data_IF_458104913821
#
_entry.id   IF_458104913821
#
_cell.length_a   1.000
_cell.length_b   1.000
_cell.length_c   1.000
_cell.angle_alpha   90.00
_cell.angle_beta   90.00
_cell.angle_gamma   90.00
#
_symmetry.space_group_name_H-M   'P 1'
#
loop_
_entity.id
_entity.type
_entity.pdbx_description
1 polymer ?
#
# COMPACT_ATOMS: atom_id res chain seq x y z
N UNK A 1 14.54 -8.62 -8.59
CA UNK A 1 13.18 -9.00 -8.79
C UNK A 1 12.45 -7.98 -8.99
N UNK A 2 11.37 -7.96 -9.89
CA UNK A 2 10.12 -7.04 -10.61
C UNK A 2 9.29 -7.13 -10.08
N UNK A 3 8.51 -5.47 -8.93
CA UNK A 3 7.73 -6.14 -8.42
C UNK A 3 6.43 -6.13 -8.85
N UNK A 4 5.56 -7.01 -8.49
CA UNK A 4 4.48 -7.88 -9.29
C UNK A 4 3.22 -6.66 -9.21
N UNK A 5 2.42 -6.46 -10.14
CA UNK A 5 1.40 -5.54 -10.48
C UNK A 5 0.24 -5.99 -9.66
N UNK A 6 0.12 -7.37 -9.05
CA UNK A 6 -0.92 -7.39 -7.68
C UNK A 6 -0.65 -8.47 -7.06
N UNK A 7 -1.22 -7.86 -5.83
CA UNK A 7 -0.20 -8.34 -4.52
C UNK A 7 -1.85 -8.61 -3.36
N UNK A 8 -1.19 -8.76 -2.20
CA UNK A 8 -1.97 -9.22 -0.96
C UNK A 8 -1.67 -8.22 0.36
N UNK A 9 -2.75 -7.61 0.68
CA UNK A 9 -2.62 -6.90 1.70
C UNK A 9 -3.11 -7.29 2.88
N UNK A 10 -2.18 -6.93 4.41
CA UNK A 10 -2.62 -7.80 5.40
C UNK A 10 -3.22 -6.77 6.60
N UNK A 11 -3.28 -5.56 6.24
CA UNK A 11 -4.14 -4.41 7.18
C UNK A 11 -5.60 -4.98 7.21
N UNK A 12 -5.64 -4.52 8.74
CA UNK A 12 -6.96 -5.35 9.28
C UNK A 12 -6.71 -6.82 9.55
N UNK A 13 -5.50 -7.44 9.17
CA UNK A 13 -5.75 -9.03 9.54
C UNK A 13 -5.08 -9.15 11.28
N UNK A 14 -5.73 -10.60 12.04
CA UNK A 14 -5.33 -10.57 13.32
C UNK A 14 -4.36 -10.77 13.10
N UNK A 15 -3.40 -10.73 13.91
CA UNK A 15 -1.76 -11.47 13.95
C UNK A 15 -1.90 -13.00 13.92
N UNK A 16 -2.89 -14.20 14.50
CA UNK A 16 -2.79 -14.68 14.53
C UNK A 16 -3.76 -15.68 13.49
N UNK A 17 -4.26 -14.85 12.59
CA UNK A 17 -4.75 -15.38 11.40
C UNK A 17 -3.68 -15.08 10.47
N UNK A 18 -3.05 -13.94 10.64
CA UNK A 18 -1.93 -13.75 9.25
C UNK A 18 -1.49 -14.70 8.54
N UNK A 19 -0.43 -15.74 9.14
CA UNK A 19 0.49 -16.77 9.40
C UNK A 19 -0.72 -17.50 7.97
N UNK A 20 -1.91 -17.78 8.72
CA UNK A 20 -3.07 -18.91 7.53
C UNK A 20 -3.33 -17.54 6.09
N UNK A 21 -3.91 -16.67 6.36
CA UNK A 21 -3.93 -16.12 5.33
C UNK A 21 -2.86 -15.74 4.16
N UNK A 22 -1.87 -15.52 4.46
CA UNK A 22 -0.93 -15.03 3.77
C UNK A 22 -0.27 -17.02 3.07
N UNK A 23 -0.36 -17.38 3.42
CA UNK A 23 0.07 -19.05 3.56
C UNK A 23 -1.35 -19.38 2.37
N UNK A 24 -2.59 -18.95 2.70
CA UNK A 24 -3.39 -19.17 1.68
C UNK A 24 -3.13 -18.34 0.00
N UNK A 25 -3.10 -17.45 0.54
CA UNK A 25 -2.59 -16.39 -0.34
C UNK A 25 -1.50 -16.80 -1.78
N UNK A 26 -0.03 -16.88 -1.00
CA UNK A 26 0.90 -17.61 -1.50
C UNK A 26 0.17 -19.20 -2.31
N UNK A 27 -0.52 -19.56 -1.47
CA UNK A 27 -0.46 -21.05 -2.49
C UNK A 27 -1.95 -21.03 -3.60
N UNK A 28 -2.36 -19.50 -3.57
CA UNK A 28 -3.27 -19.05 -4.84
C UNK A 28 -1.75 -19.17 -5.88
N UNK A 29 -1.25 -18.63 -5.69
CA UNK A 29 -0.20 -17.95 -6.73
C UNK A 29 0.16 -16.80 -6.26
N UNK A 30 -0.36 -15.32 -5.32
CA UNK A 30 0.31 -13.90 -4.96
C UNK A 30 1.65 -14.09 -4.31
N UNK A 31 2.00 -13.33 -5.17
CA UNK A 31 3.97 -12.75 -4.61
C UNK A 31 4.19 -11.35 -4.46
N UNK A 32 3.02 -11.02 -4.29
CA UNK A 32 3.48 -9.65 -3.78
C UNK A 32 2.93 -9.45 -2.21
N UNK A 33 3.21 -9.63 -0.80
CA UNK A 33 2.51 -9.20 0.31
C UNK A 33 3.16 -8.10 0.80
N UNK A 34 1.98 -7.50 1.05
CA UNK A 34 2.33 -5.88 1.83
C UNK A 34 1.62 -6.19 3.20
N UNK A 35 2.80 -5.54 4.30
CA UNK A 35 2.62 -5.61 5.91
C UNK A 35 2.80 -3.81 6.17
N UNK A 36 3.02 -3.91 7.07
CA UNK A 36 3.72 -2.55 7.52
C UNK A 36 3.76 -2.93 9.58
N UNK A 37 4.96 -2.03 9.93
CA UNK A 37 5.44 -2.01 11.90
C UNK A 37 3.72 -1.88 12.59
N UNK A 38 3.49 -1.05 12.17
CA UNK A 38 1.99 -1.02 12.84
C UNK A 38 0.94 -1.44 13.05
N UNK A 39 1.04 -2.51 11.82
CA UNK A 39 0.08 -3.73 11.85
C UNK A 39 0.16 -4.90 12.93
N UNK A 40 1.57 -4.93 12.90
CA UNK A 40 1.50 -5.88 14.43
C UNK A 40 1.74 -7.22 13.89
N UNK A 41 1.96 -7.35 12.63
CA UNK A 41 1.75 -9.08 12.14
C UNK A 41 2.33 -9.07 11.28
N UNK A 42 3.77 -8.42 11.28
CA UNK A 42 5.21 -9.41 10.10
C UNK A 42 5.45 -10.55 10.79
N UNK A 43 5.53 -10.55 11.86
CA UNK A 43 5.91 -12.45 12.34
C UNK A 43 4.95 -13.52 11.54
N UNK A 44 3.62 -12.81 11.96
CA UNK A 44 2.88 -13.75 10.94
C UNK A 44 3.01 -13.52 9.08
N UNK A 45 3.31 -12.98 8.86
CA UNK A 45 3.60 -12.59 7.27
C UNK A 45 5.00 -13.73 6.75
N UNK A 46 6.08 -13.51 8.15
CA UNK A 46 7.40 -13.71 7.83
C UNK A 46 7.34 -15.66 8.22
N UNK A 47 6.86 -16.03 8.78
CA UNK A 47 6.21 -17.33 9.18
C UNK A 47 5.65 -18.21 8.22
N UNK A 48 5.02 -17.21 7.50
CA UNK A 48 4.14 -17.92 6.06
C UNK A 48 5.13 -17.97 4.87
N UNK A 49 5.98 -16.92 4.81
CA UNK A 49 6.80 -17.05 3.50
C UNK A 49 7.74 -17.95 3.98
N UNK A 50 8.36 -18.21 5.11
CA UNK A 50 9.25 -19.49 5.39
C UNK A 50 8.78 -20.75 5.43
N UNK A 51 7.77 -21.01 5.70
CA UNK A 51 7.07 -21.98 5.39
C UNK A 51 6.23 -22.55 4.03
N UNK A 52 6.74 -21.76 2.88
CA UNK A 52 5.29 -21.56 2.07
C UNK A 52 6.83 -22.91 0.75
N UNK A 53 7.69 -23.10 1.28
CA UNK A 53 8.40 -23.67 0.25
C UNK A 53 8.82 -23.02 -1.17
N UNK A 54 8.39 -21.86 -1.50
CA UNK A 54 8.58 -21.12 -2.13
C UNK A 54 10.24 -20.31 -2.24
N UNK A 55 11.28 -20.22 -3.09
CA UNK A 55 12.22 -19.37 -3.01
C UNK A 55 12.07 -18.09 -2.87
N UNK A 56 12.50 -17.55 -1.59
CA UNK A 56 12.41 -16.29 -1.34
C UNK A 56 12.59 -15.14 -2.38
N UNK A 57 13.43 -14.96 -3.07
CA UNK A 57 13.68 -14.97 -4.24
C UNK A 57 12.53 -14.55 -5.35
N UNK A 58 11.30 -15.60 -5.15
CA UNK A 58 9.86 -14.98 -6.20
C UNK A 58 8.91 -14.55 -5.06
N UNK A 59 9.14 -14.27 -3.95
CA UNK A 59 8.09 -13.73 -3.42
C UNK A 59 8.60 -12.43 -2.76
N UNK A 60 8.01 -11.07 -3.23
CA UNK A 60 8.05 -10.03 -2.96
C UNK A 60 7.35 -9.47 -1.92
N UNK A 61 8.37 -8.92 -0.53
CA UNK A 61 7.61 -8.36 0.46
C UNK A 61 7.48 -6.95 0.44
N UNK A 62 6.90 -6.23 0.86
CA UNK A 62 6.84 -5.09 1.44
C UNK A 62 6.11 -4.30 2.84
N UNK A 63 7.17 -3.33 3.37
CA UNK A 63 6.91 -3.51 4.30
C UNK A 63 6.73 -1.49 4.93
N UNK A 64 6.08 -1.10 5.98
CA UNK A 64 6.28 0.42 5.87
C UNK A 64 6.68 0.89 7.44
N UNK A 65 7.81 2.04 7.76
CA UNK A 65 8.09 2.51 8.72
C UNK A 65 7.33 3.12 9.45
N UNK A 66 6.30 3.19 10.43
CA UNK A 66 5.85 3.97 11.22
C UNK A 66 6.02 5.13 11.11
N UNK A 67 5.03 5.97 12.37
CA UNK A 67 5.13 7.33 12.16
C UNK A 67 5.92 7.61 13.60
N UNK A 68 5.54 6.68 14.44
CA UNK A 68 6.66 7.14 15.63
C UNK A 68 8.16 6.54 15.41
N UNK A 69 8.48 6.16 14.50
CA UNK A 69 9.97 5.70 13.76
C UNK A 69 10.27 6.55 12.62
N UNK A 70 9.73 7.34 12.59
CA UNK A 70 10.24 9.09 11.93
C UNK A 70 11.46 9.79 12.27
N UNK A 71 12.74 9.65 12.21
CA UNK A 71 13.73 9.61 12.38
C UNK A 71 15.08 8.91 12.25
N UNK A 72 16.17 9.79 11.59
CA UNK A 72 17.62 8.48 11.66
C UNK A 72 17.23 7.33 12.36
N UNK A 73 17.69 7.64 13.64
CA UNK A 73 18.07 6.69 14.61
C UNK A 73 17.01 5.30 14.56
N UNK A 74 15.92 5.98 14.97
CA UNK A 74 14.63 5.17 15.41
C UNK A 74 14.33 4.45 13.97
N UNK A 75 14.12 5.20 12.50
CA UNK A 75 13.97 4.10 11.16
C UNK A 75 15.22 2.99 11.21
N UNK A 76 16.44 3.46 11.56
CA UNK A 76 17.42 2.34 11.64
C UNK A 76 17.32 1.49 12.34
N UNK A 77 16.72 1.82 13.65
CA UNK A 77 16.42 0.45 14.22
C UNK A 77 15.36 -0.22 13.98
N UNK A 78 14.13 0.73 13.39
CA UNK A 78 12.93 -0.58 13.52
C UNK A 78 13.29 -0.98 11.73
N UNK A 79 14.00 -0.89 11.02
CA UNK A 79 13.92 -1.38 9.83
C UNK A 79 14.83 -3.01 10.38
N UNK A 80 15.64 -3.29 11.01
CA UNK A 80 16.08 -4.35 11.67
C UNK A 80 14.97 -4.76 12.95
N UNK A 81 14.22 -4.06 13.62
CA UNK A 81 13.36 -4.78 13.94
C UNK A 81 12.14 -5.36 12.86
N UNK A 82 12.01 -4.96 11.59
CA UNK A 82 11.15 -5.65 10.88
C UNK A 82 11.90 -6.51 10.00
N UNK A 83 13.38 -6.57 9.81
CA UNK A 83 13.96 -8.00 9.52
C UNK A 83 13.62 -9.31 10.32
N UNK A 84 13.90 -8.74 11.65
CA UNK A 84 13.53 -9.72 12.61
C UNK A 84 12.27 -10.05 12.73
N UNK A 85 11.40 -9.46 12.71
CA UNK A 85 9.85 -9.72 12.82
C UNK A 85 9.43 -10.78 11.92
N UNK A 86 9.86 -10.50 10.73
CA UNK A 86 9.40 -10.97 9.23
C UNK A 86 10.78 -12.08 9.11
N UNK A 87 11.94 -12.35 9.81
CA UNK A 87 12.86 -13.45 10.20
C UNK A 87 13.39 -13.59 8.40
N UNK A 88 13.50 -12.47 7.77
CA UNK A 88 14.19 -12.68 6.52
C UNK A 88 15.70 -12.02 6.71
N UNK A 89 16.50 -12.14 5.71
CA UNK A 89 17.53 -11.06 5.39
C UNK A 89 17.39 -10.34 4.46
N UNK A 90 16.20 -10.12 3.73
CA UNK A 90 16.13 -8.57 3.04
C UNK A 90 14.85 -8.42 3.14
N UNK A 91 14.04 -7.47 2.92
CA UNK A 91 12.87 -6.69 2.76
C UNK A 91 12.85 -6.13 1.12
N UNK A 92 11.99 -6.39 0.12
CA UNK A 92 11.95 -6.35 -1.25
C UNK A 92 11.91 -4.73 -1.09
N UNK A 93 10.89 -4.55 -0.77
CA UNK A 93 10.19 -2.85 -0.86
C UNK A 93 10.50 -2.45 0.92
N UNK A 94 10.86 -1.21 1.09
CA UNK A 94 10.48 -0.21 2.42
C UNK A 94 9.70 1.20 2.29
N UNK A 95 8.61 1.31 2.31
CA UNK A 95 7.78 2.17 2.84
C UNK A 95 7.88 3.23 3.87
N UNK A 96 8.28 4.66 3.65
CA UNK A 96 8.00 5.48 4.66
C UNK A 96 6.11 5.94 4.88
N UNK A 97 5.44 5.18 5.66
CA UNK A 97 4.16 5.10 6.01
C UNK A 97 3.28 6.36 5.52
N UNK A 98 3.42 7.52 6.59
CA UNK A 98 3.19 8.73 6.18
C UNK A 98 4.08 10.06 6.11
N UNK A 99 3.81 10.77 5.46
CA UNK A 99 4.32 11.77 5.25
C UNK A 99 4.55 13.15 6.63
N UNK A 100 5.10 12.53 7.71
CA UNK A 100 4.90 12.96 8.93
C UNK A 100 5.99 13.04 9.46
N UNK A 101 6.51 14.09 11.00
CA UNK A 101 7.76 14.00 11.32
C UNK A 101 8.94 14.13 10.57
N UNK A 102 10.20 13.48 11.11
CA UNK A 102 11.38 13.89 10.35
C UNK A 102 11.66 12.62 9.37
N UNK A 103 10.70 12.60 8.46
CA UNK A 103 10.28 11.76 7.52
C UNK A 103 11.82 11.96 6.55
N UNK A 104 12.70 12.85 6.61
CA UNK A 104 13.67 13.37 5.87
C UNK A 104 14.86 12.67 6.40
N UNK A 105 15.10 12.39 8.00
CA UNK A 105 16.12 12.04 8.80
C UNK A 105 15.40 9.83 8.59
N UNK A 106 14.29 9.97 8.39
CA UNK A 106 14.28 8.39 8.19
C UNK A 106 14.28 7.67 6.78
N UNK A 107 14.21 8.32 6.09
CA UNK A 107 14.67 8.05 4.50
C UNK A 107 16.01 8.07 4.37
N UNK A 108 16.87 9.07 5.22
CA UNK A 108 18.30 8.44 4.63
C UNK A 108 18.24 6.63 5.67
N UNK A 109 17.89 6.74 6.74
CA UNK A 109 17.92 5.77 7.09
C UNK A 109 17.68 4.35 6.14
N UNK A 110 16.63 5.13 5.45
CA UNK A 110 16.45 3.58 4.15
C UNK A 110 17.67 4.05 3.44
N UNK A 111 18.00 5.11 2.96
CA UNK A 111 19.19 5.16 1.79
C UNK A 111 20.61 4.13 2.12
N UNK A 112 20.89 3.91 3.36
CA UNK A 112 21.44 3.47 4.24
C UNK A 112 21.47 1.73 4.38
N UNK A 113 20.49 1.76 4.54
CA UNK A 113 19.96 0.73 4.56
C UNK A 113 19.37 0.01 2.99
N UNK A 114 19.41 0.36 2.06
CA UNK A 114 19.33 -0.22 1.02
C UNK A 114 20.93 -0.52 0.37
N UNK A 115 21.49 0.39 0.94
CA UNK A 115 23.14 0.01 0.30
C UNK A 115 23.72 -1.02 0.88
N UNK A 116 23.38 -0.83 2.08
CA UNK A 116 23.72 -2.26 2.86
C UNK A 116 23.28 -3.71 2.20
N UNK A 117 22.22 -3.39 1.58
CA UNK A 117 21.27 -4.87 0.81
C UNK A 117 20.45 -5.36 2.11
N UNK A 118 19.84 -4.70 3.12
CA UNK A 118 18.86 -4.86 4.34
C UNK A 118 17.32 -4.60 3.01
N UNK A 119 17.38 -4.08 2.48
CA UNK A 119 16.13 -3.30 1.75
C UNK A 119 16.43 -3.12 0.03
N UNK A 120 15.72 -3.85 -0.88
CA UNK A 120 16.10 -3.94 -2.21
C UNK A 120 15.78 -2.49 -3.05
N UNK A 121 14.52 -1.92 -2.31
CA UNK A 121 14.25 -0.74 -3.29
C UNK A 121 13.61 0.18 -1.93
N UNK A 122 13.80 1.63 -2.37
CA UNK A 122 12.82 2.36 -1.37
C UNK A 122 11.33 2.88 -1.80
N UNK A 123 10.59 3.26 -0.57
CA UNK A 123 9.44 4.15 -1.69
C UNK A 123 8.56 4.99 -0.49
N UNK A 124 7.76 5.51 -0.66
CA UNK A 124 6.86 6.11 0.46
C UNK A 124 5.30 5.91 0.00
N UNK A 125 4.38 6.24 1.09
CA UNK A 125 3.16 6.17 1.21
C UNK A 125 2.67 7.43 1.26
N UNK A 126 1.64 7.86 0.93
CA UNK A 126 0.64 8.91 1.63
C UNK A 126 1.27 10.05 0.97
N UNK A 127 2.62 10.29 0.23
CA UNK A 127 3.14 11.87 -0.20
C UNK A 127 2.45 11.90 -1.31
N UNK A 128 1.26 13.30 -1.23
CA UNK A 128 1.27 13.83 -1.67
C UNK A 128 1.38 14.73 -3.10
N UNK A 129 1.32 15.24 -4.15
CA UNK A 129 2.08 15.89 -5.13
C UNK A 129 3.53 16.69 -4.41
N UNK A 130 3.06 17.76 -3.24
CA UNK A 130 3.83 18.50 -2.63
C UNK A 130 5.31 17.87 -2.38
N UNK A 131 4.52 16.95 -1.35
CA UNK A 131 5.50 16.02 -0.71
C UNK A 131 6.20 14.92 -1.15
N UNK A 132 5.90 14.51 -2.45
CA UNK A 132 6.52 13.73 -2.99
C UNK A 132 7.57 14.22 -3.73
N UNK A 133 7.17 15.29 -4.16
CA UNK A 133 8.68 16.26 -5.09
C UNK A 133 10.13 16.65 -4.10
N UNK A 134 9.34 16.99 -2.96
CA UNK A 134 10.09 17.58 -2.10
C UNK A 134 10.98 16.65 -1.27
N UNK A 135 10.52 15.31 -1.26
CA UNK A 135 11.25 13.75 -1.42
C UNK A 135 12.20 13.41 -2.28
N UNK A 136 11.44 13.47 -3.48
CA UNK A 136 12.56 13.16 -4.76
C UNK A 136 13.74 14.16 -4.85
N UNK A 137 13.39 15.68 -4.23
CA UNK A 137 14.66 16.60 -4.32
C UNK A 137 15.54 16.14 -3.63
N UNK A 138 15.16 15.58 -2.39
CA UNK A 138 16.26 15.35 -1.40
C UNK A 138 16.85 14.11 -1.49
N UNK A 139 16.20 13.26 -1.96
CA UNK A 139 16.88 11.42 -2.23
C UNK A 139 18.33 11.63 -3.00
N UNK A 140 18.83 11.10 -2.40
CA UNK A 140 20.50 10.19 -2.93
C UNK A 140 19.70 8.85 -4.12
N UNK A 141 18.74 8.42 -3.73
CA UNK A 141 18.21 6.88 -4.07
C UNK A 141 16.56 7.39 -4.22
N UNK A 142 16.11 7.83 -5.16
CA UNK A 142 14.48 8.41 -5.47
C UNK A 142 13.45 6.92 -5.23
N UNK A 143 12.84 7.57 -4.82
CA UNK A 143 11.12 5.87 -4.31
C UNK A 143 10.74 5.54 -5.61
N UNK A 144 10.89 4.60 -5.40
CA UNK A 144 10.40 3.68 -6.68
C UNK A 144 9.08 2.95 -6.37
N UNK A 145 8.37 3.67 -5.65
CA UNK A 145 6.74 3.51 -5.15
C UNK A 145 6.46 5.14 -4.16
N UNK A 146 5.02 5.31 -4.66
CA UNK A 146 4.50 5.48 -4.04
C UNK A 146 3.10 5.25 -3.55
N UNK A 147 2.69 4.95 -2.68
CA UNK A 147 1.57 3.50 -2.23
C UNK A 147 0.55 4.96 -1.60
N UNK A 148 -0.63 5.37 -2.18
CA UNK A 148 -2.06 6.11 -1.71
C UNK A 148 -3.23 5.51 -2.05
N UNK A 149 -3.81 6.57 -1.52
CA UNK A 149 -5.35 5.80 -0.74
C UNK A 149 -5.93 6.44 -2.86
N UNK A 150 -6.52 4.76 -3.36
CA UNK A 150 -7.10 4.90 -4.93
C UNK A 150 -7.73 3.64 -5.18
N UNK A 151 -9.06 4.08 -5.25
CA UNK A 151 -10.40 3.47 -5.91
C UNK A 151 -11.42 4.27 -6.50
N UNK A 152 -12.26 3.60 -7.02
CA UNK A 152 -13.60 4.13 -8.10
C UNK A 152 -13.85 5.45 -7.24
N UNK A 153 -14.11 5.77 -6.45
CA UNK A 153 -14.74 7.22 -5.41
C UNK A 153 -13.85 7.96 -5.39
N UNK A 154 -12.04 7.43 -5.62
CA UNK A 154 -10.99 8.20 -5.39
C UNK A 154 -9.73 8.48 -6.36
N UNK A 155 -10.03 8.41 -7.28
CA UNK A 155 -8.95 8.19 -8.89
C UNK A 155 -7.74 8.78 -8.63
N UNK A 156 -7.41 9.62 -7.56
CA UNK A 156 -5.97 10.48 -7.48
C UNK A 156 -5.88 11.22 -8.78
N UNK A 157 -6.53 11.72 -9.81
CA UNK A 157 -5.94 12.70 -10.93
C UNK A 157 -5.16 13.04 -11.31
N UNK A 158 -4.81 13.69 -10.31
CA UNK A 158 -3.45 14.65 -9.94
C UNK A 158 -2.08 14.22 -9.74
N UNK A 159 -2.26 13.02 -8.14
CA UNK A 159 -0.69 12.42 -8.09
C UNK A 159 -0.70 11.59 -9.40
N UNK A 160 -0.70 10.54 -10.28
CA UNK A 160 -0.07 10.31 -11.22
C UNK A 160 0.48 10.61 -12.32
N UNK A 161 0.11 11.73 -12.97
CA UNK A 161 0.74 12.55 -13.70
C UNK A 161 2.10 13.01 -13.06
N UNK A 162 1.86 13.54 -11.80
CA UNK A 162 3.78 13.69 -10.85
C UNK A 162 4.26 12.56 -10.70
N UNK A 163 3.23 11.32 -10.16
CA UNK A 163 4.33 10.06 -10.31
C UNK A 163 5.54 9.52 -11.46
N UNK A 164 4.28 9.95 -12.56
CA UNK A 164 4.95 9.74 -13.74
C UNK A 164 5.76 10.40 -14.16
N UNK A 165 5.94 11.69 -13.96
CA UNK A 165 6.90 12.39 -14.00
C UNK A 165 8.07 12.21 -13.57
N UNK A 166 8.17 11.83 -12.07
CA UNK A 166 9.20 10.99 -11.30
C UNK A 166 9.76 9.69 -11.39
N UNK A 167 8.72 8.93 -12.69
CA UNK A 167 9.42 7.74 -12.59
C UNK A 167 9.05 7.07 -11.02
N UNK A 168 7.75 7.55 -10.17
CA UNK A 168 7.64 6.73 -8.90
C UNK A 168 6.16 5.90 -9.87
N UNK A 169 5.84 4.55 -9.39
CA UNK A 169 5.33 3.74 -9.97
C UNK A 169 4.41 3.75 -8.71
N UNK A 170 3.04 3.59 -9.03
CA UNK A 170 1.77 4.23 -8.39
C UNK A 170 0.87 2.97 -7.94
N UNK A 171 1.07 2.51 -6.21
CA UNK A 171 0.64 2.01 -5.77
C UNK A 171 -0.90 1.85 -4.98
N UNK A 172 -2.05 1.25 -5.10
CA UNK A 172 -3.05 1.51 -4.37
C UNK A 172 -3.35 0.48 -3.33
N UNK A 173 -3.33 1.43 -2.04
CA UNK A 173 -4.17 0.95 -0.98
C UNK A 173 -5.87 1.14 -0.99
N UNK A 174 -6.44 0.32 -0.17
CA UNK A 174 -8.04 0.57 0.05
C UNK A 174 -8.94 0.07 -1.47
N UNK A 175 -8.01 -0.41 -2.97
CA UNK A 175 -8.63 -0.62 -3.84
C UNK A 175 -10.37 -0.84 -3.82
N UNK A 176 -11.05 -1.18 -3.05
CA UNK A 176 -12.34 -1.77 -2.66
C UNK A 176 -12.96 -0.61 -1.67
N UNK A 177 -12.16 0.58 -0.82
CA UNK A 177 -12.73 1.44 -0.35
C UNK A 177 -12.92 1.18 0.88
N UNK A 178 -12.62 0.19 1.63
CA UNK A 178 -12.43 -0.82 3.00
C UNK A 178 -13.84 -1.20 3.09
N UNK A 179 -14.59 -1.13 1.63
CA UNK A 179 -16.07 -1.87 1.51
C UNK A 179 -17.35 -0.59 1.69
N UNK A 180 -16.74 0.56 2.23
CA UNK A 180 -17.59 1.81 1.91
C UNK A 180 -18.14 2.04 1.36
N UNK A 181 -19.09 2.76 1.48
CA UNK A 181 -20.21 3.79 0.16
C UNK A 181 -21.17 3.08 -0.75
N UNK A 182 -20.92 1.59 -0.29
CA UNK A 182 -21.81 0.84 -1.11
C UNK A 182 -21.34 0.34 -2.04
N UNK A 183 -19.75 0.05 -2.09
CA UNK A 183 -18.73 0.04 -3.55
C UNK A 183 -19.15 -1.25 -3.84
N UNK A 184 -19.76 -2.09 -3.85
CA UNK A 184 -19.44 -3.55 -3.50
C UNK A 184 -21.32 -3.53 -4.60
N UNK A 185 -22.12 -3.08 -3.97
CA UNK A 185 -23.78 -2.65 -4.72
C UNK A 185 -23.08 -1.38 -5.49
N UNK A 186 -22.58 -1.02 -5.86
CA UNK A 186 -22.41 -0.14 -7.20
C UNK A 186 -23.46 -0.63 -8.10
N UNK A 187 -24.45 0.17 -9.17
CA UNK A 187 -24.91 -0.45 -10.08
C UNK A 187 -24.15 -0.15 -11.36
N UNK A 188 -23.60 0.71 -11.59
CA UNK A 188 -21.87 1.30 -12.78
C UNK A 188 -20.87 -0.11 -12.52
N UNK A 189 -20.39 -0.36 -11.73
CA UNK A 189 -19.48 -1.50 -11.53
C UNK A 189 -19.75 -2.52 -12.12
N UNK A 190 -21.51 -3.10 -11.67
CA UNK A 190 -22.37 -4.36 -11.82
C UNK A 190 -22.49 -4.60 -13.13
N UNK A 191 -23.05 -3.22 -14.20
CA UNK A 191 -23.54 -3.39 -15.19
C UNK A 191 -22.35 -3.85 -15.91
N UNK A 192 -21.12 -3.07 -15.86
CA UNK A 192 -19.55 -3.37 -16.51
C UNK A 192 -19.16 -4.89 -15.70
N UNK A 193 -19.34 -5.11 -15.12
CA UNK A 193 -19.05 -6.70 -14.87
C UNK A 193 -19.93 -7.89 -15.37
N UNK A 194 -21.10 -7.62 -15.53
CA UNK A 194 -22.14 -8.03 -16.08
C UNK A 194 -21.37 -8.46 -17.99
N UNK A 195 -21.38 -7.21 -18.43
CA UNK A 195 -20.45 -8.23 -19.87
C UNK A 195 -19.13 -9.17 -19.93
N UNK A 196 -18.90 -9.05 -18.59
CA UNK A 196 -17.86 -10.00 -18.85
C UNK A 196 -17.68 -11.34 -18.27
N UNK A 197 -19.21 -11.27 -17.49
CA UNK A 197 -18.93 -12.66 -16.27
C UNK A 197 -18.35 -12.19 -15.08
N UNK A 198 -18.00 -11.01 -14.26
CA UNK A 198 -16.73 -10.89 -13.42
C UNK A 198 -17.60 -9.92 -12.27
N UNK A 199 -17.41 -10.22 -11.06
CA UNK A 199 -18.15 -9.14 -10.29
C UNK A 199 -17.35 -7.84 -10.03
N UNK A 200 -17.93 -7.12 -9.30
CA UNK A 200 -17.90 -5.49 -9.16
C UNK A 200 -16.31 -5.39 -8.83
N UNK A 201 -15.64 -6.64 -7.50
CA UNK A 201 -14.61 -6.73 -7.60
C UNK A 201 -13.48 -6.40 -8.01
N UNK A 202 -13.58 -7.10 -9.18
CA UNK A 202 -13.08 -7.84 -10.64
C UNK A 202 -13.13 -6.79 -11.45
N UNK A 203 -13.85 -6.42 -11.59
CA UNK A 203 -13.88 -4.48 -12.26
C UNK A 203 -13.24 -3.54 -11.83
N UNK A 204 -13.46 -3.93 -10.63
CA UNK A 204 -12.36 -2.25 -10.14
C UNK A 204 -11.13 -2.36 -9.97
N UNK A 205 -10.70 -4.11 -9.76
CA UNK A 205 -9.33 -4.16 -9.85
C UNK A 205 -8.66 -4.41 -11.11
N UNK A 206 -9.16 -4.59 -12.43
CA UNK A 206 -8.82 -4.62 -13.36
C UNK A 206 -8.90 -3.62 -14.25
N UNK A 207 -9.53 -2.62 -13.40
CA UNK A 207 -9.99 -1.28 -13.91
C UNK A 207 -8.67 -0.19 -13.53
N UNK A 208 -7.97 -0.60 -12.10
CA UNK A 208 -7.04 0.23 -11.26
C UNK A 208 -5.41 -0.28 -12.25
N UNK A 209 -5.63 -1.47 -12.39
CA UNK A 209 -4.36 -2.72 -13.46
C UNK A 209 -4.37 -2.05 -14.62
N UNK A 210 -5.30 -1.64 -15.18
CA UNK A 210 -4.99 -0.75 -16.84
C UNK A 210 -4.99 0.11 -16.70
N UNK A 211 -4.21 0.70 -15.56
CA UNK A 211 -4.23 2.54 -15.02
C UNK A 211 -2.58 2.47 -14.95
N UNK A 212 -2.32 1.34 -15.04
CA UNK A 212 -0.67 0.83 -14.46
C UNK A 212 -0.75 0.70 -13.07
N UNK A 213 -1.86 0.54 -12.14
CA UNK A 213 -1.78 1.13 -10.58
C UNK A 213 -1.54 -0.32 -10.09
N UNK A 214 -0.64 -0.55 -9.12
CA UNK A 214 0.13 -1.90 -8.43
C UNK A 214 -1.75 -2.02 -7.16
N UNK A 215 -1.98 -3.20 -7.40
CA UNK A 215 -3.13 -3.44 -6.33
C UNK A 215 -3.17 -4.31 -5.20
N UNK A 216 -3.21 -4.11 -3.45
CA UNK A 216 -3.01 -4.88 -2.83
C UNK A 216 -4.37 -4.99 -2.00
N UNK A 217 -4.99 -6.21 -2.86
CA UNK A 217 -6.88 -6.07 -1.86
C UNK A 217 -6.59 -7.18 -0.72
N UNK A 218 -7.21 -6.59 0.14
CA UNK A 218 -7.52 -7.68 1.52
C UNK A 218 -8.46 -8.47 1.64
N UNK A 219 -8.33 -10.01 1.77
CA UNK A 219 -9.52 -10.60 2.61
C UNK A 219 -9.13 -11.73 3.37
N UNK A 220 -9.81 -12.05 4.25
CA UNK A 220 -9.71 -13.15 4.72
C UNK A 220 -10.27 -14.82 4.54
N UNK A 221 -11.20 -14.09 3.31
CA UNK A 221 -11.34 -15.56 2.89
C UNK A 221 -10.90 -15.98 1.24
N UNK A 222 -11.07 -17.73 1.83
CA UNK A 222 -9.93 -17.70 0.52
C UNK A 222 -10.38 -18.03 -1.17
N UNK A 223 -11.88 -17.95 -0.92
CA UNK A 223 -12.55 -18.05 -2.44
C UNK A 223 -12.33 -16.39 -3.30
N UNK A 224 -12.45 -15.69 -1.77
CA UNK A 224 -12.18 -13.80 -2.06
C UNK A 224 -11.25 -13.74 -2.76
N UNK A 225 -10.12 -14.35 -2.03
CA UNK A 225 -8.36 -14.49 -2.54
C UNK A 225 -8.45 -14.98 -4.23
N UNK A 226 -9.14 -16.18 -4.80
CA UNK A 226 -9.17 -16.75 -5.75
C UNK A 226 -9.78 -16.23 -7.07
N UNK A 227 -11.17 -15.22 -6.37
CA UNK A 227 -11.95 -14.26 -7.11
C UNK A 227 -10.87 -12.69 -7.55
N UNK A 228 -10.44 -12.52 -6.95
CA UNK A 228 -9.84 -10.87 -6.68
C UNK A 228 -8.44 -11.12 -7.82
N UNK A 229 -7.85 -12.41 -7.60
CA UNK A 229 -6.63 -12.63 -8.70
C UNK A 229 -6.86 -12.77 -9.95
N UNK A 230 -7.98 -13.45 -10.05
CA UNK A 230 -9.04 -14.09 -11.34
C UNK A 230 -9.28 -12.45 -12.12
N UNK A 231 -8.35 -11.77 -12.10
CA UNK A 231 -8.56 -10.50 -13.39
C UNK A 231 -7.55 -10.69 -14.32
N UNK A 232 -6.81 -11.47 -15.39
CA UNK A 232 -6.14 -11.41 -16.25
C UNK A 232 -6.63 -12.13 -17.06
N UNK A 233 -7.56 -12.46 -17.50
CA UNK A 233 -8.64 -13.19 -18.61
C UNK A 233 -9.85 -12.25 -19.17
N UNK A 234 -9.76 -10.63 -18.90
CA UNK A 234 -9.88 -10.33 -19.93
C UNK A 234 -10.20 -8.91 -19.66
N UNK A 235 -10.04 -7.53 -20.44
CA UNK A 235 -10.28 -6.45 -20.62
C UNK A 235 -11.14 -5.89 -20.87
N UNK A 236 -11.28 -4.15 -19.80
CA UNK A 236 -12.29 -3.79 -19.85
C UNK A 236 -12.03 -2.68 -21.42
N UNK A 237 -13.07 -2.28 -22.19
CA UNK A 237 -12.94 -1.25 -23.46
C UNK A 237 -12.97 -0.13 -22.87
N UNK A 238 -12.62 0.69 -23.87
CA UNK A 238 -11.74 2.42 -23.29
C UNK A 238 -13.84 2.88 -23.22
N UNK A 239 -14.59 2.41 -23.50
CA UNK A 239 -16.07 2.82 -22.92
C UNK A 239 -16.07 2.48 -21.67
N UNK A 240 -15.79 1.52 -21.12
CA UNK A 240 -15.57 1.01 -19.63
C UNK A 240 -15.18 2.01 -18.99
N UNK A 241 -14.06 1.91 -19.39
CA UNK A 241 -12.72 2.78 -18.91
C UNK A 241 -13.16 4.44 -18.65
N UNK A 242 -13.78 4.65 -19.62
CA UNK A 242 -14.23 5.90 -19.30
C UNK A 242 -15.82 6.09 -18.91
N UNK A 243 -16.36 5.34 -18.46
CA UNK A 243 -17.26 4.92 -17.21
C UNK A 243 -17.14 4.50 -15.81
N UNK A 244 -16.31 3.98 -15.88
CA UNK A 244 -15.50 4.21 -14.78
C UNK A 244 -14.77 4.84 -13.80
N UNK A 245 -14.22 5.91 -14.97
CA UNK A 245 -13.32 7.24 -14.88
C UNK A 245 -14.78 8.35 -14.04
N UNK A 246 -16.04 8.13 -14.39
CA UNK A 246 -17.34 8.85 -13.95
C UNK A 246 -17.31 8.92 -12.58
N UNK A 247 -17.15 7.77 -12.01
CA UNK A 247 -17.30 7.20 -10.71
C UNK A 247 -16.27 8.03 -9.06
N UNK A 248 -15.37 8.73 -10.01
CA UNK A 248 -14.80 9.36 -9.29
C UNK A 248 -15.47 11.05 -8.66
N UNK A 249 -15.57 11.11 -7.39
CA UNK A 249 -16.34 12.44 -6.82
C UNK A 249 -15.36 12.79 -5.96
N UNK A 250 -14.97 14.73 -6.47
CA UNK A 250 -14.39 15.27 -5.76
C UNK A 250 -14.79 16.05 -4.36
N UNK A 251 -15.89 15.51 -3.67
CA UNK A 251 -16.67 15.86 -2.76
C UNK A 251 -16.18 14.44 -1.68
N UNK A 252 -15.59 13.50 -2.52
CA UNK A 252 -15.25 11.97 -1.54
C UNK A 252 -14.06 13.02 -0.43
N UNK A 253 -14.63 11.97 1.03
CA UNK A 253 -13.48 12.54 1.93
C UNK A 253 -12.75 10.89 2.01
N UNK A 254 -11.55 11.36 1.97
CA UNK A 254 -10.44 10.08 1.73
C UNK A 254 -10.70 8.91 3.41
N UNK A 255 -10.27 8.31 3.27
CA UNK A 255 -11.02 7.14 4.75
C UNK A 255 -9.85 8.01 5.58
N UNK A 256 -8.14 8.65 5.44
CA UNK A 256 -7.81 9.19 5.62
C UNK A 256 -7.34 10.55 5.45
N UNK A 257 -8.09 11.48 5.90
CA UNK A 257 -7.54 12.53 5.22
C UNK A 257 -6.37 13.29 5.96
N UNK A 258 -5.46 13.24 5.15
CA UNK A 258 -4.50 14.11 5.18
C UNK A 258 -4.30 15.59 5.18
N UNK A 259 -5.16 16.42 4.62
CA UNK A 259 -5.28 17.76 4.90
C UNK A 259 -6.31 18.50 6.20
N UNK A 260 -7.13 17.27 6.80
CA UNK A 260 -7.91 17.59 8.13
C UNK A 260 -7.02 17.92 9.16
N UNK A 261 -6.70 18.66 9.65
CA UNK A 261 -6.03 18.90 10.69
C UNK A 261 -6.30 18.05 12.11
N UNK A 262 -7.78 17.23 12.96
CA UNK A 262 -8.06 17.05 13.68
C UNK A 262 -7.96 15.04 13.16
N UNK A 263 -7.37 14.81 11.93
CA UNK A 263 -7.05 13.64 11.59
C UNK A 263 -5.61 13.33 11.55
N UNK A 264 -5.04 14.51 11.36
CA UNK A 264 -3.39 14.87 11.34
C UNK A 264 -3.18 14.49 12.68
N UNK A 265 -3.68 15.45 13.72
CA UNK A 265 -3.47 15.50 15.33
C UNK A 265 -3.49 14.29 15.55
N UNK A 266 -4.78 13.71 15.52
CA UNK A 266 -5.00 12.38 16.22
C UNK A 266 -4.04 11.50 16.15
N UNK A 267 -3.74 11.53 15.15
CA UNK A 267 -3.32 10.34 15.06
C UNK A 267 -1.20 10.39 15.23
N UNK A 268 -0.76 12.02 15.43
CA UNK A 268 0.41 12.73 16.07
C UNK A 268 0.05 12.58 17.63
N UNK A 269 -0.81 12.60 17.96
CA UNK A 269 -1.04 12.60 19.57
C UNK A 269 -0.64 11.14 19.91
N UNK A 270 -1.62 10.01 18.91
CA UNK A 270 -1.96 8.86 19.74
C UNK A 270 -0.38 7.99 19.28
N UNK A 271 0.28 8.52 18.60
CA UNK A 271 1.35 7.92 18.15
C UNK A 271 2.75 8.22 18.58
N UNK A 272 3.19 9.95 18.59
CA UNK A 272 4.31 10.60 19.04
C UNK A 272 4.59 11.02 19.87
N UNK A 273 3.12 10.93 20.67
CA UNK A 273 2.53 10.81 22.38
C UNK A 273 2.80 12.86 22.65
N UNK A 274 2.80 13.73 21.11
CA UNK A 274 2.40 15.16 21.76
C UNK A 274 1.08 15.55 21.30
N UNK A 275 0.44 16.01 22.36
CA UNK A 275 -0.69 16.98 22.16
C UNK A 275 -0.56 18.29 21.33
N UNK A 276 -1.23 18.43 20.72
CA UNK A 276 -1.31 18.88 19.33
C UNK A 276 -2.44 20.20 19.76
N UNK A 277 -3.18 20.00 20.43
CA UNK A 277 -4.57 20.78 20.73
C UNK A 277 -4.90 21.51 21.94
N UNK A 278 -4.16 22.52 21.31
CA UNK A 278 -4.14 24.13 22.04
C UNK A 278 -3.17 23.96 23.08
N UNK A 279 -2.36 22.83 23.83
CA UNK A 279 -1.31 23.56 24.70
C UNK A 279 -0.49 23.63 23.94
N UNK A 280 0.92 24.48 24.25
CA UNK A 280 2.05 25.00 23.79
C UNK A 280 2.85 23.92 23.84
N UNK A 281 3.61 23.58 22.57
CA UNK A 281 4.36 22.70 22.08
C UNK A 281 5.85 22.62 22.75
N UNK A 282 5.96 23.58 23.58
CA UNK A 282 7.34 24.58 24.01
C UNK A 282 7.29 23.90 25.95
#
# INVERSE_FOLDING_TARGET
MCMPMFGYGVYQTAPEETERCVSEALGIGYRLIDTAQVYGNEAGVGSAVNKSGIDRSDIFIASKIWVSNMNYERATASIDESLNALNVDYIDLMLLHQAMGDYPGAYRAMEDAYKEGKIHAIGVSNFYPERLIDVCALAEVPPAVNQVETHPFHQQHAAPDVMNKLGVAHEAWAPFAEGLNGIFANLILAEIGAKYGKTVGQVILRALLQQDVIVIPKTTHRERMRENIDVFDFTLTDEDMAVFATLDDPAFKPIFDHLDVDTVSGLLNVFVGKQLNGEKLY
#
